data_IF_029386029080
#
_entry.id   IF_029386029080
#
_cell.length_a   1.000
_cell.length_b   1.000
_cell.length_c   1.000
_cell.angle_alpha   90.00
_cell.angle_beta   90.00
_cell.angle_gamma   90.00
#
_symmetry.space_group_name_H-M   'P 1'
#
loop_
_entity.id
_entity.type
_entity.pdbx_description
1 polymer ?
#
# COMPACT_ATOMS: atom_id res chain seq x y z
N UNK A 1 -71.36 1.14 53.86
CA UNK A 1 -71.41 -0.28 53.02
C UNK A 1 -70.57 -0.05 51.67
N UNK A 2 -69.48 -0.65 51.29
CA UNK A 2 -69.54 -1.31 50.30
C UNK A 2 -70.18 -1.26 48.70
N UNK A 3 -69.31 -0.76 47.73
CA UNK A 3 -68.10 -1.64 47.00
C UNK A 3 -67.63 -1.08 46.07
N UNK A 4 -66.62 -1.24 45.62
CA UNK A 4 -65.47 -1.08 44.82
C UNK A 4 -65.91 -1.32 43.65
N UNK A 5 -65.71 -1.02 41.94
CA UNK A 5 -65.03 -1.37 41.21
C UNK A 5 -64.04 -1.06 40.40
N UNK A 6 -62.88 -1.61 40.19
CA UNK A 6 -61.16 -1.18 39.75
C UNK A 6 -61.57 -1.53 38.45
N UNK A 7 -60.74 -0.69 37.61
CA UNK A 7 -59.65 -0.45 36.54
C UNK A 7 -60.33 -0.97 34.76
N UNK A 8 -59.63 -0.10 34.07
CA UNK A 8 -58.72 -0.79 32.92
C UNK A 8 -58.44 0.09 31.88
N UNK A 9 -57.12 0.66 32.32
CA UNK A 9 -56.10 0.78 31.41
C UNK A 9 -56.09 1.03 30.07
N UNK A 10 -55.19 2.01 29.63
CA UNK A 10 -54.62 2.65 28.41
C UNK A 10 -53.08 2.82 28.63
N UNK A 11 -52.23 2.17 28.47
CA UNK A 11 -50.50 2.43 28.61
C UNK A 11 -50.52 2.77 27.04
N UNK A 12 -49.95 3.46 26.65
CA UNK A 12 -49.41 4.48 25.50
C UNK A 12 -48.07 4.23 25.43
N UNK A 13 -47.50 2.75 24.95
CA UNK A 13 -46.29 3.12 24.93
C UNK A 13 -45.91 3.38 23.13
N UNK A 14 -45.20 4.64 22.96
CA UNK A 14 -45.02 5.13 21.64
C UNK A 14 -43.30 3.69 21.21
N UNK A 15 -43.28 3.56 20.48
CA UNK A 15 -41.77 2.93 20.45
C UNK A 15 -41.07 3.74 19.39
N UNK A 16 -40.10 4.65 20.14
CA UNK A 16 -39.60 5.40 19.19
C UNK A 16 -38.54 4.40 18.64
N UNK A 17 -38.79 4.12 17.41
CA UNK A 17 -37.73 2.93 16.29
C UNK A 17 -36.97 4.15 15.92
N UNK A 18 -35.39 4.24 17.09
CA UNK A 18 -34.52 4.98 16.02
C UNK A 18 -34.17 3.84 15.24
N UNK A 19 -34.07 3.94 14.03
CA UNK A 19 -33.27 3.82 12.33
C UNK A 19 -32.36 4.26 12.76
N UNK A 20 -31.39 3.36 13.15
CA UNK A 20 -29.96 3.40 13.14
C UNK A 20 -29.71 3.09 11.73
N UNK A 21 -29.58 4.33 11.12
CA UNK A 21 -29.27 4.29 9.38
C UNK A 21 -27.53 4.01 9.93
N UNK A 22 -27.37 2.07 9.51
CA UNK A 22 -25.74 2.67 9.78
C UNK A 22 -25.51 2.68 8.06
N UNK A 23 -25.17 4.06 8.08
CA UNK A 23 -24.08 3.97 6.57
C UNK A 23 -23.22 2.97 6.62
N UNK A 24 -23.56 1.76 5.84
CA UNK A 24 -22.73 0.89 5.57
C UNK A 24 -21.89 1.72 4.20
N UNK A 25 -21.13 2.35 4.55
CA UNK A 25 -19.55 3.10 4.03
C UNK A 25 -18.70 1.70 4.56
N UNK A 26 -19.35 0.80 3.51
CA UNK A 26 -18.91 -1.00 2.89
C UNK A 26 -16.77 -0.36 2.90
N UNK A 27 -16.74 -0.29 4.08
CA UNK A 27 -14.65 0.07 4.48
C UNK A 27 -14.31 -0.89 2.74
N UNK A 28 -13.98 0.04 2.04
CA UNK A 28 -13.57 -0.96 0.40
C UNK A 28 -12.22 -1.17 1.01
N UNK A 29 -12.54 -3.04 0.63
CA UNK A 29 -11.84 -3.84 1.74
C UNK A 29 -10.26 -3.75 1.10
N UNK A 30 -9.52 -4.16 1.83
CA UNK A 30 -8.04 -4.30 1.41
C UNK A 30 -7.35 -5.24 0.48
N UNK A 31 -7.81 -5.17 -1.05
CA UNK A 31 -7.81 -5.76 -1.83
C UNK A 31 -6.21 -6.18 -2.14
N UNK A 32 -6.20 -6.88 -2.46
CA UNK A 32 -4.93 -7.30 -3.23
C UNK A 32 -4.23 -6.76 -4.39
N UNK A 33 -3.20 -6.23 -4.05
CA UNK A 33 -2.03 -6.06 -5.36
C UNK A 33 -1.90 -6.69 -6.83
N UNK A 34 -2.55 -6.21 -7.60
CA UNK A 34 -2.49 -6.86 -9.32
C UNK A 34 -2.16 -5.72 -10.26
N UNK A 35 -0.87 -6.27 -10.85
CA UNK A 35 -0.35 -5.30 -12.26
C UNK A 35 -1.16 -6.13 -13.19
N UNK A 36 -1.35 -6.11 -14.34
CA UNK A 36 -2.04 -6.77 -15.23
C UNK A 36 -2.35 -5.56 -16.91
N UNK A 37 -2.19 -6.34 -17.90
CA UNK A 37 -2.42 -5.66 -19.56
C UNK A 37 -3.61 -5.89 -19.52
N UNK A 38 -4.60 -5.32 -19.82
CA UNK A 38 -5.89 -4.28 -19.51
C UNK A 38 -6.10 -4.72 -21.21
N UNK A 39 -6.59 -6.19 -21.47
CA UNK A 39 -6.58 -6.30 -23.54
C UNK A 39 -7.64 -5.70 -24.13
N UNK A 40 -8.86 -5.56 -22.70
CA UNK A 40 -10.64 -5.06 -22.95
C UNK A 40 -10.62 -3.97 -24.16
N UNK A 41 -10.17 -3.53 -24.23
CA UNK A 41 -10.20 -2.40 -25.07
C UNK A 41 -9.60 -2.56 -26.57
N UNK A 42 -8.75 -3.44 -26.80
CA UNK A 42 -8.22 -3.79 -28.20
C UNK A 42 -6.70 -2.92 -27.80
N UNK A 43 -6.54 -2.31 -26.72
CA UNK A 43 -5.09 -1.60 -26.26
C UNK A 43 -4.84 -2.83 -25.56
N UNK A 44 -3.12 -2.10 -25.22
CA UNK A 44 -2.71 -2.75 -24.19
C UNK A 44 -2.34 -1.64 -22.98
N UNK A 45 -3.01 -1.44 -22.57
CA UNK A 45 -2.59 -0.55 -20.85
C UNK A 45 -2.15 -1.25 -20.21
N UNK A 46 -1.18 -1.28 -19.53
CA UNK A 46 -0.85 -1.57 -18.20
C UNK A 46 -1.84 -0.89 -17.24
N UNK A 47 -2.44 -1.82 -16.65
CA UNK A 47 -3.58 -1.30 -15.13
C UNK A 47 -3.06 -1.82 -13.69
N UNK A 48 -3.08 -1.38 -12.35
CA UNK A 48 -2.82 -1.51 -11.58
C UNK A 48 -3.77 -0.82 -10.11
N UNK A 49 -4.42 -1.90 -9.42
CA UNK A 49 -4.94 -1.45 -8.57
C UNK A 49 -4.50 -0.89 -7.19
N UNK A 50 -3.21 -0.65 -6.97
CA UNK A 50 -2.48 -0.33 -6.12
C UNK A 50 -2.03 1.06 -7.10
N UNK A 51 -2.40 2.01 -6.62
CA UNK A 51 -1.76 3.30 -6.96
C UNK A 51 -1.05 3.75 -6.58
N UNK A 52 0.26 4.75 -7.63
CA UNK A 52 1.48 4.84 -7.19
C UNK A 52 1.17 6.64 -6.45
N UNK A 53 -0.16 7.14 -6.93
CA UNK A 53 -0.20 8.34 -5.89
C UNK A 53 -1.85 7.98 -5.23
N UNK A 54 -2.17 8.32 -4.39
CA UNK A 54 -3.26 9.13 -3.39
C UNK A 54 -3.28 10.18 -2.53
N UNK A 55 -4.09 11.08 -2.91
CA UNK A 55 -3.84 12.26 -2.15
C UNK A 55 -2.26 12.81 -2.26
N UNK A 56 -1.90 12.96 -1.23
CA UNK A 56 -0.90 13.66 -0.74
C UNK A 56 0.50 12.53 -0.93
N UNK A 57 0.07 11.14 -0.73
CA UNK A 57 1.08 10.28 -1.11
C UNK A 57 1.28 9.83 -2.44
N UNK A 58 2.75 9.54 -2.16
CA UNK A 58 3.54 9.32 -3.85
C UNK A 58 4.69 8.18 -3.71
N UNK A 59 4.70 7.27 -3.95
CA UNK A 59 5.66 6.55 -4.31
C UNK A 59 7.38 7.19 -4.79
N UNK A 60 6.94 8.04 -5.39
CA UNK A 60 7.93 8.66 -6.14
C UNK A 60 8.94 9.60 -4.90
N UNK A 61 10.12 9.10 -4.51
CA UNK A 61 11.01 9.72 -3.78
C UNK A 61 12.61 9.33 -3.56
N UNK A 62 13.49 9.58 -2.68
CA UNK A 62 14.18 8.71 -1.71
C UNK A 62 13.80 8.39 -0.62
N UNK A 63 14.70 7.82 0.36
CA UNK A 63 14.60 7.18 1.46
C UNK A 63 15.73 6.43 1.72
N UNK A 64 16.46 6.65 2.90
CA UNK A 64 16.84 6.56 3.53
C UNK A 64 17.70 6.32 5.15
N UNK A 65 18.37 5.31 5.22
CA UNK A 65 18.89 5.64 6.95
C UNK A 65 20.34 5.94 6.85
N UNK A 66 21.09 5.17 7.95
CA UNK A 66 22.77 5.43 7.90
C UNK A 66 23.01 3.87 7.67
N UNK A 67 22.56 3.08 6.57
CA UNK A 67 23.05 2.01 6.20
C UNK A 67 22.60 2.01 4.71
N UNK A 68 21.31 2.56 4.34
CA UNK A 68 20.91 1.98 2.71
C UNK A 68 20.52 3.43 2.55
N UNK A 69 20.38 3.92 1.09
CA UNK A 69 19.67 4.56 0.31
C UNK A 69 19.09 4.00 -1.18
N UNK A 70 17.48 4.45 -0.80
CA UNK A 70 16.74 3.64 -2.22
C UNK A 70 15.96 5.13 -3.04
N UNK A 71 16.12 4.90 -4.22
CA UNK A 71 14.64 5.83 -4.80
C UNK A 71 13.99 5.18 -5.57
N UNK A 72 12.76 5.80 -5.17
CA UNK A 72 11.53 4.15 -6.49
C UNK A 72 10.83 5.58 -7.16
N UNK A 73 10.47 4.95 -8.21
CA UNK A 73 9.54 6.03 -9.24
C UNK A 73 8.76 5.14 -10.02
N UNK A 74 7.61 5.64 -10.47
CA UNK A 74 7.36 4.53 -11.80
C UNK A 74 7.13 5.80 -13.09
N UNK A 75 7.67 5.38 -13.92
CA UNK A 75 6.98 6.00 -15.32
C UNK A 75 5.68 6.39 -15.64
N UNK A 76 5.20 5.03 -15.97
CA UNK A 76 3.94 4.53 -15.97
C UNK A 76 3.55 3.44 -15.08
N UNK A 77 1.72 3.09 -15.13
CA UNK A 77 0.99 1.88 -13.94
C UNK A 77 2.09 0.43 -14.34
N UNK A 78 2.74 -0.18 -13.72
CA UNK A 78 3.63 -1.24 -13.60
C UNK A 78 4.55 -1.22 -14.65
N UNK A 79 5.15 0.07 -14.77
CA UNK A 79 6.74 -0.01 -15.21
C UNK A 79 7.23 0.69 -13.86
N UNK A 80 7.63 0.18 -12.98
CA UNK A 80 8.08 0.62 -11.29
C UNK A 80 10.19 0.71 -11.96
N UNK A 81 10.72 1.81 -11.39
CA UNK A 81 12.56 1.90 -11.44
C UNK A 81 12.79 1.57 -9.72
N UNK A 82 13.75 0.89 -9.20
CA UNK A 82 14.35 1.20 -7.98
C UNK A 82 15.35 1.54 -8.23
N UNK A 83 15.98 2.46 -7.22
CA UNK A 83 17.90 2.01 -7.29
C UNK A 83 18.30 2.20 -6.30
N UNK A 84 19.30 1.73 -5.83
CA UNK A 84 19.50 1.20 -4.02
C UNK A 84 20.87 1.64 -4.18
N UNK A 85 21.75 2.14 -3.38
CA UNK A 85 22.64 2.35 -2.60
C UNK A 85 23.24 1.54 -1.08
N UNK A 86 23.91 0.90 -1.16
CA UNK A 86 24.26 0.46 0.40
C UNK A 86 25.71 1.93 0.42
N UNK A 87 25.23 2.19 1.52
CA UNK A 87 26.21 3.63 2.19
C UNK A 87 27.75 3.32 2.82
N UNK A 88 27.72 1.91 3.03
CA UNK A 88 28.91 1.65 3.98
C UNK A 88 29.74 0.96 2.47
N UNK A 89 29.72 0.35 1.31
CA UNK A 89 30.68 -0.10 0.51
C UNK A 89 30.24 0.44 -1.04
N UNK A 90 29.46 1.39 -0.37
CA UNK A 90 29.35 2.08 -2.00
C UNK A 90 28.68 1.70 -3.15
N UNK A 91 27.96 0.29 -3.08
CA UNK A 91 27.91 -0.64 -3.98
C UNK A 91 26.41 0.16 -5.03
N UNK A 92 26.40 -0.06 -5.66
CA UNK A 92 24.73 0.66 -6.38
C UNK A 92 24.38 -0.40 -7.23
N UNK A 93 22.63 -0.51 -7.51
CA UNK A 93 21.79 -1.28 -7.89
C UNK A 93 20.65 -0.41 -8.91
N UNK A 94 20.70 -0.87 -10.00
CA UNK A 94 19.31 0.07 -10.61
C UNK A 94 18.37 -0.82 -11.19
N UNK A 95 17.52 -1.13 -11.64
CA UNK A 95 16.61 -2.07 -11.31
C UNK A 95 15.26 -1.53 -12.13
N UNK A 96 14.93 -2.38 -12.89
CA UNK A 96 12.80 -2.06 -13.39
C UNK A 96 12.05 -3.15 -13.29
N UNK A 97 11.00 -2.77 -12.84
CA UNK A 97 9.95 -4.24 -12.74
C UNK A 97 8.77 -4.07 -12.74
N UNK A 98 8.15 -5.25 -13.01
CA UNK A 98 6.35 -5.13 -12.82
C UNK A 98 5.70 -5.69 -11.94
N UNK A 99 6.50 -6.34 -11.06
CA UNK A 99 5.74 -7.40 -10.15
C UNK A 99 5.26 -6.95 -9.26
N UNK A 100 3.99 -6.46 -8.84
CA UNK A 100 3.45 -5.86 -7.56
C UNK A 100 2.18 -6.84 -7.02
N UNK A 101 2.78 -6.40 -5.57
CA UNK A 101 1.71 -7.83 -4.91
C UNK A 101 1.36 -6.53 -3.27
N UNK A 102 1.16 -7.88 -2.25
CA UNK A 102 0.46 -7.37 -0.92
C UNK A 102 -1.09 -6.41 -1.60
N UNK A 103 -1.44 -5.94 -0.72
CA UNK A 103 -2.84 -5.25 -0.51
C UNK A 103 -2.67 -3.51 -0.77
N UNK A 104 -4.22 -2.94 -0.89
CA UNK A 104 -4.42 -1.66 -1.55
C UNK A 104 -3.92 -0.82 -0.35
N UNK A 105 -4.11 -1.39 0.94
CA UNK A 105 -3.32 -0.96 2.12
C UNK A 105 -1.46 -0.55 2.18
N UNK A 106 -0.92 -1.87 1.90
CA UNK A 106 0.19 -2.29 2.16
C UNK A 106 1.04 -2.83 0.53
N UNK A 107 1.14 -2.38 -0.27
CA UNK A 107 1.29 -2.24 -1.49
C UNK A 107 2.97 -2.57 -1.66
N UNK A 108 3.53 -3.80 -2.43
CA UNK A 108 4.91 -4.60 -2.62
C UNK A 108 5.09 -4.43 -3.99
N UNK A 109 5.91 -3.90 -4.04
CA UNK A 109 7.03 -3.77 -5.45
C UNK A 109 7.80 -4.78 -5.28
N UNK A 110 8.21 -5.83 -6.14
CA UNK A 110 9.52 -6.86 -6.09
C UNK A 110 10.30 -6.34 -7.27
N UNK A 111 11.79 -6.91 -7.05
CA UNK A 111 12.33 -6.66 -8.48
C UNK A 111 13.64 -7.76 -8.42
N UNK A 112 14.00 -8.13 -9.05
CA UNK A 112 15.02 -9.11 -9.46
C UNK A 112 16.37 -8.78 -10.01
N UNK A 113 16.98 -8.99 -9.16
CA UNK A 113 18.64 -9.27 -9.77
C UNK A 113 18.92 -10.30 -10.07
N UNK A 114 18.75 -10.67 -11.18
CA UNK A 114 19.16 -12.51 -11.63
C UNK A 114 20.61 -12.35 -11.92
N UNK A 115 21.84 -11.46 -11.67
CA UNK A 115 23.11 -11.65 -11.78
C UNK A 115 23.29 -12.19 -10.54
N UNK A 116 22.99 -11.13 -9.80
CA UNK A 116 23.60 -10.98 -8.07
C UNK A 116 22.74 -12.49 -7.41
N UNK A 117 21.58 -12.61 -7.89
CA UNK A 117 20.49 -13.57 -7.09
C UNK A 117 20.13 -12.91 -6.26
N UNK A 118 19.49 -11.94 -6.05
CA UNK A 118 18.96 -10.90 -5.26
C UNK A 118 17.66 -10.49 -5.19
N UNK A 119 16.27 -10.81 -4.75
CA UNK A 119 15.21 -9.84 -4.81
C UNK A 119 15.16 -9.46 -3.89
N UNK A 120 14.66 -7.83 -4.68
CA UNK A 120 14.25 -6.78 -3.72
C UNK A 120 12.82 -6.51 -3.90
N UNK A 121 12.25 -6.41 -2.57
CA UNK A 121 10.79 -5.99 -1.92
C UNK A 121 10.69 -4.44 -1.65
N UNK A 122 9.65 -3.41 -1.95
CA UNK A 122 9.77 -2.24 -1.54
C UNK A 122 8.33 -2.17 -1.21
N UNK A 123 8.21 -2.13 0.70
CA UNK A 123 6.85 -2.30 0.91
C UNK A 123 6.52 -0.77 1.00
N UNK A 124 5.67 -0.35 0.96
CA UNK A 124 4.80 1.27 1.43
C UNK A 124 3.33 0.95 2.25
N UNK A 125 3.30 1.77 3.09
CA UNK A 125 1.80 2.04 3.21
C UNK A 125 1.30 3.23 3.48
N UNK A 126 0.19 3.65 3.01
CA UNK A 126 -0.81 4.76 2.77
C UNK A 126 -0.63 5.48 4.25
N UNK A 127 -0.89 5.15 4.58
CA UNK A 127 -1.00 5.70 6.69
C UNK A 127 0.12 6.05 6.99
N UNK A 128 1.28 5.68 6.26
CA UNK A 128 2.56 5.95 6.41
C UNK A 128 3.60 6.01 5.70
N UNK A 129 3.35 7.43 4.75
CA UNK A 129 3.88 8.01 3.33
C UNK A 129 5.08 8.25 3.37
N UNK A 130 5.95 8.31 4.71
CA UNK A 130 7.15 8.89 4.86
C UNK A 130 8.07 7.72 5.46
N UNK A 131 7.78 6.58 5.23
CA UNK A 131 8.49 5.51 5.47
C UNK A 131 8.61 4.52 4.42
N UNK A 132 9.21 3.77 3.83
CA UNK A 132 9.46 2.53 3.46
C UNK A 132 9.90 1.43 3.78
N UNK A 133 9.72 0.05 3.69
CA UNK A 133 10.42 -0.85 4.48
C UNK A 133 11.46 -1.49 3.14
N UNK A 134 13.11 -1.64 3.06
CA UNK A 134 13.51 -2.37 2.22
C UNK A 134 13.70 -3.88 2.21
N UNK A 135 13.25 -4.76 2.24
CA UNK A 135 13.56 -5.78 1.53
C UNK A 135 14.55 -6.40 1.11
N UNK A 136 15.80 -7.13 1.22
CA UNK A 136 16.61 -8.17 -0.07
C UNK A 136 16.56 -9.17 0.18
N UNK A 137 16.44 -10.32 -0.09
CA UNK A 137 16.56 -11.85 -0.48
C UNK A 137 17.59 -12.36 -1.26
N UNK A 138 18.33 -13.32 -0.53
CA UNK A 138 18.98 -14.10 -1.55
C UNK A 138 18.86 -15.63 -0.90
N UNK A 139 18.66 -16.42 -1.96
CA UNK A 139 18.07 -17.70 -1.90
C UNK A 139 16.80 -18.01 -1.01
N UNK A 140 16.41 -17.10 -1.21
CA UNK A 140 15.00 -16.92 0.05
C UNK A 140 14.89 -16.37 1.65
N UNK A 141 16.06 -16.12 1.86
CA UNK A 141 16.90 -15.70 2.96
C UNK A 141 16.61 -13.80 3.21
N UNK A 142 16.22 -13.68 3.89
CA UNK A 142 16.05 -11.87 4.57
C UNK A 142 17.58 -11.68 4.50
N UNK A 143 18.17 -11.32 3.43
CA UNK A 143 19.65 -10.52 3.78
C UNK A 143 19.41 -8.89 4.26
N UNK A 144 18.50 -8.09 4.37
CA UNK A 144 18.34 -7.17 4.75
C UNK A 144 16.67 -6.75 4.78
N UNK A 145 16.30 -6.31 6.03
CA UNK A 145 15.31 -6.00 6.46
C UNK A 145 14.80 -4.47 7.27
N UNK A 146 15.16 -3.46 6.03
CA UNK A 146 15.28 -2.00 7.20
C UNK A 146 13.97 -0.96 6.33
N UNK A 147 13.74 -0.44 7.58
CA UNK A 147 13.16 0.61 7.26
C UNK A 147 13.98 2.29 7.19
N UNK A 148 13.26 2.65 5.81
CA UNK A 148 13.91 3.75 5.18
C UNK A 148 13.18 5.15 5.20
N UNK A 149 13.49 6.14 6.00
CA UNK A 149 12.30 7.07 6.57
C UNK A 149 12.46 8.44 4.63
N UNK A 150 11.66 8.86 4.38
CA UNK A 150 11.97 9.49 3.41
C UNK A 150 12.84 10.72 2.95
N UNK A 151 13.49 10.29 2.61
CA UNK A 151 14.69 11.81 2.95
C UNK A 151 14.47 13.03 1.47
N UNK A 152 14.01 12.84 0.57
CA UNK A 152 13.69 14.13 -0.40
C UNK A 152 12.40 13.33 -1.60
N UNK A 153 11.68 14.12 -2.13
CA UNK A 153 10.74 13.78 -3.19
C UNK A 153 12.02 13.85 -4.72
N UNK A 154 13.09 14.16 -4.18
CA UNK A 154 13.41 13.80 -5.49
C UNK A 154 14.37 12.88 -5.68
N UNK A 155 15.17 12.14 -7.22
CA UNK A 155 15.57 11.28 -7.17
C UNK A 155 16.83 10.88 -7.13
N UNK A 156 17.57 10.32 -6.68
CA UNK A 156 19.08 9.79 -6.73
C UNK A 156 20.07 9.04 -7.39
N UNK A 157 18.74 8.43 -8.76
CA UNK A 157 19.26 6.97 -9.63
C UNK A 157 18.05 6.95 -10.65
N UNK A 158 18.68 6.60 -11.38
CA UNK A 158 17.54 6.14 -12.79
C UNK A 158 18.27 6.80 -13.70
N UNK A 159 18.07 6.43 -15.37
CA UNK A 159 18.20 7.06 -16.47
C UNK A 159 17.54 8.42 -16.05
#
# INVERSE_FOLDING_TARGET
>A
MKLRVIALATVCILPLSLSLSFTTEAAELNQPCQAYLDTSNGTDPEENNCPISVGNFSIRGTFSNSNWQASFWAWEPAYYILYVKNKQDGTTINLTGFDVMGSTSRPQYRFTDSERNITYVVTFRYSDPNIIRLEMYQNNQAIVNELLPRESNTLIGGP
#
